data_IF_359869345389
#
_entry.id   IF_359869345389
#
_cell.length_a   1.000
_cell.length_b   1.000
_cell.length_c   1.000
_cell.angle_alpha   90.00
_cell.angle_beta   90.00
_cell.angle_gamma   90.00
#
_symmetry.space_group_name_H-M   'P 1'
#
loop_
_entity.id
_entity.type
_entity.pdbx_description
1 polymer ?
#
# COMPACT_ATOMS: atom_id res chain seq x y z
N UNK A 1 13.31 22.86 4.81
CA UNK A 1 14.18 21.67 5.27
C UNK A 1 13.90 20.81 3.97
N UNK A 2 15.05 20.24 2.85
CA UNK A 2 14.56 19.85 1.91
C UNK A 2 15.35 18.11 2.59
N UNK A 3 14.01 17.42 2.18
CA UNK A 3 13.91 16.01 2.85
C UNK A 3 15.03 15.60 1.81
N UNK A 4 16.53 15.67 1.54
CA UNK A 4 17.13 14.92 0.51
C UNK A 4 16.68 13.48 0.21
N UNK A 5 15.71 13.30 -0.96
CA UNK A 5 15.65 11.95 -1.58
C UNK A 5 17.10 11.22 -1.75
N UNK A 6 17.57 10.42 -0.56
CA UNK A 6 18.20 9.59 -0.89
C UNK A 6 18.04 8.62 -1.05
N UNK A 7 18.16 7.64 -2.27
CA UNK A 7 17.83 6.51 -2.56
C UNK A 7 18.89 5.48 -1.70
N UNK A 8 18.09 4.76 -0.79
CA UNK A 8 18.35 3.42 0.46
C UNK A 8 19.98 2.53 -0.08
N UNK A 9 20.37 2.49 -1.28
CA UNK A 9 21.22 1.69 -1.64
C UNK A 9 22.81 2.80 -1.54
N UNK A 10 22.52 4.16 -1.84
CA UNK A 10 23.90 5.23 -2.20
C UNK A 10 24.87 6.00 -1.23
N UNK A 11 24.08 5.34 0.12
CA UNK A 11 24.33 6.24 1.16
C UNK A 11 25.67 5.47 2.29
N UNK A 12 25.19 3.92 2.22
CA UNK A 12 26.30 2.90 3.44
C UNK A 12 27.09 2.93 2.74
N UNK A 13 28.74 2.91 3.09
CA UNK A 13 29.87 2.36 3.06
C UNK A 13 29.93 0.74 3.24
N UNK A 14 28.70 -0.25 3.72
CA UNK A 14 28.74 -1.53 4.22
C UNK A 14 28.04 -2.06 3.17
N UNK A 15 28.55 -3.04 2.91
CA UNK A 15 27.69 -4.06 1.84
C UNK A 15 26.45 -4.59 2.31
N UNK A 16 25.54 -5.08 1.82
CA UNK A 16 24.34 -5.70 1.69
C UNK A 16 24.62 -7.33 1.91
N UNK A 17 24.04 -7.96 2.91
CA UNK A 17 24.38 -9.48 2.76
C UNK A 17 23.05 -10.13 1.81
N UNK A 18 22.12 -9.23 1.85
CA UNK A 18 21.12 -9.80 0.89
C UNK A 18 20.76 -10.51 -0.25
N UNK A 19 20.31 -10.95 -1.10
CA UNK A 19 20.59 -11.57 -2.46
C UNK A 19 20.31 -10.34 -3.22
N UNK A 20 20.92 -10.28 -4.17
CA UNK A 20 20.33 -8.99 -5.30
C UNK A 20 18.77 -9.07 -6.08
N UNK A 21 18.55 -10.19 -5.98
CA UNK A 21 17.17 -9.72 -6.27
C UNK A 21 16.35 -9.40 -5.06
N UNK A 22 16.67 -9.57 -3.98
CA UNK A 22 15.98 -9.02 -3.01
C UNK A 22 16.35 -7.54 -2.51
N UNK A 23 17.57 -7.00 -2.68
CA UNK A 23 18.22 -5.96 -2.58
C UNK A 23 17.29 -5.10 -3.43
N UNK A 24 17.46 -5.33 -4.75
CA UNK A 24 16.30 -5.19 -5.85
C UNK A 24 14.87 -5.01 -5.67
N UNK A 25 14.03 -5.83 -4.73
CA UNK A 25 12.97 -6.09 -4.82
C UNK A 25 12.49 -4.57 -2.99
N UNK A 26 13.65 -4.39 -2.64
CA UNK A 26 13.56 -3.55 -1.05
C UNK A 26 13.82 -2.15 -1.98
N UNK A 27 14.51 -1.65 -2.81
CA UNK A 27 14.50 -0.46 -3.23
C UNK A 27 13.71 -0.14 -4.21
N UNK A 28 12.48 -1.57 -4.74
CA UNK A 28 11.61 -1.15 -5.52
C UNK A 28 10.16 -0.38 -4.57
N UNK A 29 10.16 -1.45 -3.00
CA UNK A 29 8.87 -1.00 -2.64
C UNK A 29 9.02 -0.31 -1.21
N UNK A 30 10.72 0.40 -0.94
CA UNK A 30 10.62 0.96 -0.26
C UNK A 30 11.30 2.64 -0.54
N UNK A 31 10.67 3.26 -1.49
CA UNK A 31 11.06 4.22 -2.30
C UNK A 31 10.10 5.39 -1.91
N UNK A 32 10.49 6.48 -0.84
CA UNK A 32 9.80 7.84 -0.62
C UNK A 32 9.26 8.52 -1.14
N UNK A 33 10.18 8.55 -2.72
CA UNK A 33 9.19 9.81 -3.81
C UNK A 33 8.30 9.14 -4.46
N UNK A 34 8.16 7.91 -4.76
CA UNK A 34 6.77 7.07 -4.91
C UNK A 34 5.90 7.09 -4.46
N UNK A 35 6.49 6.99 -2.93
CA UNK A 35 5.16 7.15 -1.72
C UNK A 35 4.55 8.87 -1.10
N UNK A 36 5.45 9.65 -2.09
CA UNK A 36 5.00 10.80 -2.12
C UNK A 36 3.87 11.16 -3.25
N UNK A 37 4.78 10.56 -4.34
CA UNK A 37 4.22 10.91 -5.69
C UNK A 37 2.34 10.05 -5.71
N UNK A 38 2.34 8.73 -4.97
CA UNK A 38 0.98 8.41 -4.75
C UNK A 38 0.23 9.38 -3.85
N UNK A 39 0.48 10.44 -3.08
CA UNK A 39 -0.09 11.43 -2.19
C UNK A 39 -0.43 12.29 -3.16
N UNK A 40 0.12 12.55 -4.09
CA UNK A 40 -0.17 13.54 -4.98
C UNK A 40 -1.40 13.24 -6.21
N UNK A 41 -0.80 12.18 -6.39
CA UNK A 41 -2.10 11.43 -7.39
C UNK A 41 -3.56 11.10 -6.79
N UNK A 42 -3.80 11.04 -5.63
CA UNK A 42 -4.78 11.15 -4.53
C UNK A 42 -5.01 13.16 -4.24
N UNK A 43 -4.90 13.59 -4.86
CA UNK A 43 -5.06 15.41 -5.05
C UNK A 43 -4.51 15.02 -3.05
N UNK A 44 -3.65 14.61 -2.25
CA UNK A 44 -3.39 15.57 -1.04
C UNK A 44 -2.65 16.58 -0.99
N UNK A 45 -3.03 17.39 -0.19
CA UNK A 45 -2.02 18.30 0.25
C UNK A 45 -0.99 18.29 1.06
N UNK A 46 0.33 17.73 0.21
CA UNK A 46 1.60 17.34 0.97
C UNK A 46 2.16 18.55 1.52
N UNK A 47 2.14 19.95 1.29
CA UNK A 47 2.72 20.66 2.37
C UNK A 47 1.90 20.71 3.85
N UNK A 48 1.02 20.71 3.63
CA UNK A 48 -0.32 20.70 5.30
C UNK A 48 0.31 19.20 5.60
N UNK A 49 -0.08 18.27 4.97
CA UNK A 49 0.22 16.55 5.17
C UNK A 49 0.89 16.27 4.95
N UNK A 50 2.66 16.17 5.19
CA UNK A 50 3.28 15.54 4.94
C UNK A 50 3.54 13.78 5.48
N UNK A 51 4.39 12.83 4.63
CA UNK A 51 4.20 11.59 5.53
C UNK A 51 4.07 11.26 7.01
N UNK A 52 5.55 12.28 7.50
CA UNK A 52 5.61 12.17 8.67
C UNK A 52 4.84 12.54 9.82
N UNK A 53 3.34 13.41 9.52
CA UNK A 53 2.30 14.03 10.24
C UNK A 53 1.10 13.76 10.18
N UNK A 54 1.00 12.16 8.79
CA UNK A 54 -0.07 11.32 8.77
C UNK A 54 -0.14 10.56 10.01
N UNK A 55 -1.36 10.63 10.57
CA UNK A 55 -1.51 10.25 12.45
C UNK A 55 -2.65 8.84 11.65
N UNK A 56 -2.50 7.95 12.25
CA UNK A 56 -3.56 6.71 12.38
C UNK A 56 -4.93 7.08 12.77
N UNK A 57 -4.46 7.89 13.89
CA UNK A 57 -6.12 8.21 14.57
C UNK A 57 -7.14 9.01 13.54
N UNK A 58 -5.84 10.22 12.82
CA UNK A 58 -7.10 10.97 11.50
C UNK A 58 -7.26 10.39 10.51
N UNK A 59 -6.60 9.16 10.17
CA UNK A 59 -7.15 8.24 9.35
C UNK A 59 -8.17 7.48 9.43
N UNK A 60 -8.17 6.90 10.75
CA UNK A 60 -9.63 6.67 11.68
C UNK A 60 -11.07 7.39 10.99
N UNK A 61 -10.54 8.48 12.09
CA UNK A 61 -11.77 9.63 11.92
C UNK A 61 -12.13 10.05 10.79
N UNK A 62 -11.33 9.78 9.95
CA UNK A 62 -12.08 10.11 7.86
C UNK A 62 -12.56 8.58 7.53
N UNK A 63 -12.08 7.43 8.14
CA UNK A 63 -13.17 6.20 7.79
C UNK A 63 -14.93 6.46 8.83
N UNK A 64 -14.22 7.04 9.73
CA UNK A 64 -15.63 7.05 10.43
C UNK A 64 -16.60 8.43 9.89
N UNK A 65 -16.08 9.31 8.98
CA UNK A 65 -16.98 10.26 8.44
C UNK A 65 -17.31 9.19 7.39
N UNK A 66 -16.47 8.62 6.17
CA UNK A 66 -16.83 8.53 4.96
C UNK A 66 -17.81 6.87 5.19
N UNK A 67 -18.26 6.20 6.80
CA UNK A 67 -18.68 4.92 6.83
C UNK A 67 -20.35 5.57 7.04
N UNK A 68 -20.21 6.94 7.78
CA UNK A 68 -21.29 7.76 8.13
C UNK A 68 -21.99 7.81 6.86
N UNK A 69 -21.29 8.57 6.37
CA UNK A 69 -21.64 9.12 4.38
C UNK A 69 -22.54 8.14 4.02
N UNK A 70 -21.53 6.75 3.60
CA UNK A 70 -21.76 5.72 3.03
C UNK A 70 -23.84 5.17 3.45
N UNK A 71 -23.48 4.67 5.22
CA UNK A 71 -24.87 4.28 5.99
C UNK A 71 -26.36 5.54 5.60
N UNK A 72 -25.86 6.70 5.30
CA UNK A 72 -27.07 7.83 5.18
C UNK A 72 -27.57 7.78 3.70
N UNK A 73 -26.41 7.49 2.67
CA UNK A 73 -26.92 7.61 1.25
C UNK A 73 -27.26 6.51 0.72
N UNK A 74 -27.22 5.56 1.50
CA UNK A 74 -28.06 4.35 1.26
C UNK A 74 -29.27 4.12 2.08
N UNK A 75 -30.06 5.06 2.82
CA UNK A 75 -30.80 5.38 2.78
C UNK A 75 -32.13 6.20 1.80
N UNK A 76 -32.66 6.14 1.10
CA UNK A 76 -33.87 6.45 0.21
C UNK A 76 -34.52 7.97 0.57
N UNK A 77 -34.81 8.08 1.71
CA UNK A 77 -35.60 9.15 2.34
C UNK A 77 -34.82 10.93 2.48
N UNK A 78 -34.62 11.53 1.43
CA UNK A 78 -34.09 12.85 1.48
C UNK A 78 -32.46 13.01 1.69
N UNK A 79 -31.38 13.09 1.02
CA UNK A 79 -30.81 13.53 0.80
C UNK A 79 -30.55 15.15 1.44
N UNK A 80 -30.61 15.03 2.90
CA UNK A 80 -30.12 16.21 3.39
C UNK A 80 -28.54 16.80 2.72
N UNK A 81 -28.36 17.68 1.90
CA UNK A 81 -27.71 18.56 1.35
C UNK A 81 -26.41 19.28 2.17
N UNK A 82 -27.01 19.71 3.43
CA UNK A 82 -26.30 20.11 4.76
C UNK A 82 -25.67 19.37 5.14
N UNK A 83 -26.32 18.26 5.12
CA UNK A 83 -25.44 16.77 6.01
C UNK A 83 -24.36 16.76 4.89
N UNK A 84 -24.57 16.28 3.67
CA UNK A 84 -23.14 16.07 2.59
C UNK A 84 -22.24 16.73 2.83
N UNK A 85 -22.76 18.21 2.81
CA UNK A 85 -21.72 19.16 3.13
C UNK A 85 -21.06 19.47 4.11
N UNK A 86 -21.76 19.17 5.17
CA UNK A 86 -20.85 19.17 6.49
C UNK A 86 -20.07 18.16 6.37
N UNK A 87 -20.32 16.66 6.10
CA UNK A 87 -19.50 15.53 6.55
C UNK A 87 -18.42 15.83 5.37
N UNK A 88 -18.55 16.33 4.20
CA UNK A 88 -17.50 16.28 3.00
C UNK A 88 -16.68 17.64 3.48
N UNK A 89 -17.16 18.64 4.38
CA UNK A 89 -15.92 19.24 4.63
C UNK A 89 -15.37 18.86 5.83
N UNK A 90 -15.99 18.02 6.85
CA UNK A 90 -14.58 17.05 7.60
C UNK A 90 -14.24 16.38 7.25
N UNK A 91 -14.56 15.45 5.99
CA UNK A 91 -13.72 15.14 6.16
C UNK A 91 -12.09 15.56 5.09
N UNK A 92 -12.51 16.58 4.27
CA UNK A 92 -11.47 17.45 3.84
C UNK A 92 -10.30 18.16 4.39
N UNK A 93 -11.29 18.48 5.83
CA UNK A 93 -10.64 19.15 6.93
C UNK A 93 -9.82 18.03 7.87
N UNK A 94 -9.92 16.90 8.16
CA UNK A 94 -9.48 15.79 8.47
C UNK A 94 -8.12 15.36 7.40
N UNK A 95 -8.55 15.34 6.13
CA UNK A 95 -6.99 14.80 4.84
C UNK A 95 -7.21 16.23 4.12
N UNK A 96 -6.20 17.24 4.19
CA UNK A 96 -6.22 18.10 3.38
C UNK A 96 -6.02 17.48 1.68
N UNK A 97 -6.75 18.33 1.66
CA UNK A 97 -6.70 17.39 -0.33
C UNK A 97 -5.85 19.05 -1.35
N UNK A 98 -5.34 19.06 -1.68
CA UNK A 98 -5.09 20.54 -2.52
C UNK A 98 -5.75 20.34 -4.48
N UNK A 99 -7.19 20.99 -4.67
CA UNK A 99 -8.14 20.75 -5.46
C UNK A 99 -7.65 22.81 -6.27
N UNK A 100 -6.48 23.15 -5.72
CA UNK A 100 -5.76 24.41 -6.76
C UNK A 100 -6.99 24.89 -6.62
N UNK A 101 -7.96 25.70 -7.52
CA UNK A 101 -8.42 26.72 -7.64
C UNK A 101 -10.43 26.20 -7.57
N UNK A 102 -10.30 24.77 -7.84
CA UNK A 102 -11.32 24.31 -7.72
C UNK A 102 -12.15 24.20 -6.51
N UNK A 103 -13.44 24.09 -6.77
CA UNK A 103 -14.53 23.69 -5.13
C UNK A 103 -13.80 22.32 -5.11
N UNK A 104 -13.36 22.23 -3.57
CA UNK A 104 -14.10 20.52 -2.98
C UNK A 104 -15.03 19.89 -3.76
N UNK A 105 -15.00 18.67 -4.48
CA UNK A 105 -16.21 17.67 -4.72
C UNK A 105 -17.14 17.48 -3.68
N UNK A 106 -18.43 17.27 -3.48
CA UNK A 106 -19.01 17.04 -2.57
C UNK A 106 -19.15 15.15 -2.48
N UNK A 107 -18.85 14.43 -1.54
CA UNK A 107 -18.98 13.30 -1.43
C UNK A 107 -20.67 12.43 -1.14
N UNK A 108 -21.08 12.60 -2.09
CA UNK A 108 -22.73 12.86 -2.69
C UNK A 108 -22.87 11.24 -3.34
N UNK A 109 -21.84 10.54 -3.76
CA UNK A 109 -22.23 9.23 -4.13
C UNK A 109 -21.15 8.14 -3.75
N UNK A 110 -21.77 6.85 -4.18
CA UNK A 110 -20.92 5.66 -3.19
C UNK A 110 -20.23 5.52 -3.83
N UNK A 111 -20.13 5.47 -5.31
CA UNK A 111 -18.75 5.64 -6.03
C UNK A 111 -17.35 6.55 -5.66
N UNK A 112 -17.86 7.71 -5.12
CA UNK A 112 -16.74 8.61 -4.71
C UNK A 112 -16.61 8.17 -3.34
N UNK A 113 -17.31 7.83 -2.99
CA UNK A 113 -17.03 7.28 -1.50
C UNK A 113 -16.28 5.83 -1.34
N UNK A 114 -16.24 4.99 -2.01
CA UNK A 114 -15.65 3.97 -2.34
C UNK A 114 -14.24 4.17 -3.01
N UNK A 115 -14.20 5.31 -3.36
CA UNK A 115 -13.13 5.61 -3.97
C UNK A 115 -12.03 6.52 -2.92
N UNK A 116 -12.94 6.75 -2.21
CA UNK A 116 -11.78 7.80 -0.80
C UNK A 116 -11.53 7.17 0.39
N UNK A 117 -12.41 5.31 0.30
CA UNK A 117 -12.16 4.71 0.98
C UNK A 117 -10.71 3.80 0.90
N UNK A 118 -11.15 3.61 -0.70
CA UNK A 118 -9.30 3.26 -1.02
C UNK A 118 -8.25 3.75 -0.95
N UNK A 119 -8.63 5.22 -0.93
CA UNK A 119 -7.35 6.12 -0.68
C UNK A 119 -6.92 6.26 1.09
N UNK A 120 -8.11 6.29 1.92
CA UNK A 120 -7.70 5.51 3.18
C UNK A 120 -6.83 4.77 3.33
N UNK A 121 -6.93 3.53 2.51
CA UNK A 121 -6.39 2.08 2.86
C UNK A 121 -5.48 2.46 1.97
N UNK A 122 -4.61 2.84 1.08
CA UNK A 122 -3.51 2.84 0.08
C UNK A 122 -2.45 4.21 1.27
N UNK A 123 -3.33 5.24 2.44
CA UNK A 123 -2.64 6.18 3.01
C UNK A 123 -2.13 5.44 3.94
N UNK A 124 -2.86 4.67 4.71
CA UNK A 124 -2.74 3.72 5.87
C UNK A 124 -1.61 2.39 5.35
N UNK A 125 -1.41 2.38 4.78
CA UNK A 125 -0.49 1.14 4.02
C UNK A 125 0.59 2.29 3.56
N UNK A 126 1.25 3.63 3.04
CA UNK A 126 2.22 4.25 2.88
C UNK A 126 2.54 4.34 4.72
N UNK A 127 1.69 5.66 5.37
CA UNK A 127 2.02 5.52 7.02
C UNK A 127 2.74 4.61 7.99
N UNK A 128 2.34 3.10 7.60
CA UNK A 128 2.64 2.26 7.99
C UNK A 128 4.37 2.12 7.53
N UNK A 129 4.90 2.31 6.24
CA UNK A 129 5.82 2.16 5.07
C UNK A 129 7.05 3.16 5.72
N UNK A 130 6.26 4.01 5.92
CA UNK A 130 7.15 5.82 6.19
C UNK A 130 7.72 5.46 7.76
N UNK A 131 6.67 4.79 8.55
CA UNK A 131 7.05 4.77 9.96
C UNK A 131 8.17 3.32 9.86
N UNK A 132 8.19 2.58 9.38
CA UNK A 132 9.40 1.50 9.43
C UNK A 132 10.60 1.76 8.73
N UNK A 133 10.71 2.84 7.51
CA UNK A 133 11.80 3.71 7.06
C UNK A 133 12.36 4.39 7.34
N UNK A 134 11.55 5.27 9.05
CA UNK A 134 11.73 6.48 9.66
C UNK A 134 12.64 5.80 10.75
N UNK A 135 12.53 4.67 11.49
CA UNK A 135 13.32 4.05 11.98
C UNK A 135 14.82 4.24 12.13
N UNK A 136 15.25 4.24 13.74
CA UNK A 136 17.14 4.53 13.62
C UNK A 136 17.32 3.64 13.07
N UNK A 137 18.66 3.64 12.12
CA UNK A 137 19.19 2.29 11.58
C UNK A 137 20.49 2.52 12.60
N UNK A 138 20.99 1.67 12.59
CA UNK A 138 22.56 0.99 13.05
C UNK A 138 23.10 1.49 12.42
N UNK A 139 24.52 2.09 13.22
CA UNK A 139 25.59 2.96 12.17
C UNK A 139 26.19 1.64 11.33
N UNK A 140 26.29 0.33 11.80
CA UNK A 140 27.04 -0.48 11.59
C UNK A 140 26.45 -1.98 10.86
N UNK A 141 25.56 -1.66 10.55
CA UNK A 141 24.71 -1.97 9.34
C UNK A 141 24.14 -1.40 8.13
N UNK A 142 23.93 -1.71 7.20
CA UNK A 142 23.27 -1.91 5.67
C UNK A 142 21.98 -1.49 5.70
N UNK A 143 21.49 -0.40 5.46
CA UNK A 143 20.48 0.27 5.84
C UNK A 143 19.19 -0.73 4.90
N UNK A 144 19.44 -1.17 4.03
CA UNK A 144 18.40 -2.37 3.76
C UNK A 144 18.66 -3.65 4.07
N UNK A 145 19.22 -3.87 4.93
CA UNK A 145 19.15 -5.82 5.79
C UNK A 145 18.40 -4.87 6.87
N UNK A 146 18.54 -3.61 7.53
CA UNK A 146 17.37 -3.20 8.63
C UNK A 146 16.24 -3.16 8.10
N UNK A 147 16.02 -2.58 6.82
CA UNK A 147 14.64 -2.65 6.44
C UNK A 147 13.76 -3.73 6.21
N UNK A 148 14.54 -4.73 5.94
CA UNK A 148 14.31 -6.25 5.55
C UNK A 148 13.81 -7.13 6.94
N UNK A 149 14.92 -6.42 8.01
CA UNK A 149 14.42 -6.87 9.36
C UNK A 149 13.21 -6.47 9.44
N UNK A 150 12.75 -5.23 9.43
CA UNK A 150 11.67 -4.54 10.06
C UNK A 150 10.93 -5.02 9.20
N UNK A 151 10.85 -5.40 7.64
CA UNK A 151 9.63 -6.12 7.30
C UNK A 151 8.91 -7.81 8.59
N UNK A 152 9.78 -8.19 8.93
CA UNK A 152 9.70 -9.90 9.69
C UNK A 152 8.80 -10.58 8.98
N UNK A 153 9.35 -10.77 7.69
CA UNK A 153 8.79 -11.50 6.74
C UNK A 153 10.32 -11.98 5.72
N UNK A 154 10.12 -13.35 5.93
CA UNK A 154 11.24 -14.11 5.22
C UNK A 154 10.67 -13.99 3.66
N UNK A 155 11.63 -13.56 3.11
CA UNK A 155 11.30 -13.42 1.10
C UNK A 155 12.69 -14.29 1.02
N UNK A 156 12.79 -15.21 -0.36
CA UNK A 156 13.55 -16.61 -0.87
C UNK A 156 13.53 -16.04 -2.38
N UNK A 157 14.27 -15.60 -3.35
CA UNK A 157 14.16 -16.20 -4.57
C UNK A 157 14.21 -17.05 -5.27
N UNK A 158 13.20 -17.18 -5.46
CA UNK A 158 12.89 -18.71 -5.89
C UNK A 158 13.91 -18.43 -7.62
N UNK A 159 14.51 -20.13 -7.56
CA UNK A 159 15.29 -20.70 -8.68
C UNK A 159 14.38 -20.98 -10.12
N UNK A 160 14.90 -20.26 -11.07
CA UNK A 160 14.18 -19.86 -12.27
C UNK A 160 13.98 -21.08 -13.35
N UNK A 161 14.72 -22.22 -12.68
CA UNK A 161 14.80 -23.31 -13.33
C UNK A 161 13.57 -24.27 -12.79
N UNK A 162 13.26 -23.94 -11.78
CA UNK A 162 12.18 -24.80 -11.03
C UNK A 162 10.78 -24.77 -11.72
N UNK A 163 10.45 -26.07 -11.50
CA UNK A 163 9.03 -26.39 -11.67
C UNK A 163 7.90 -25.40 -11.17
N UNK A 164 8.42 -25.39 -9.71
CA UNK A 164 7.44 -24.01 -9.27
C UNK A 164 7.46 -22.69 -10.07
N UNK A 165 8.55 -22.04 -10.02
CA UNK A 165 8.35 -21.25 -11.13
C UNK A 165 8.05 -21.33 -12.61
N UNK A 166 8.13 -21.51 -12.86
CA UNK A 166 8.00 -22.62 -14.57
C UNK A 166 5.75 -22.50 -14.19
N UNK A 167 5.28 -23.25 -13.22
CA UNK A 167 3.98 -22.87 -12.65
C UNK A 167 3.23 -21.87 -12.79
N UNK A 168 4.10 -21.12 -11.93
CA UNK A 168 3.80 -19.60 -11.96
C UNK A 168 3.46 -18.62 -13.11
N UNK A 169 4.78 -19.20 -14.00
CA UNK A 169 4.68 -18.88 -15.34
C UNK A 169 3.64 -18.42 -15.82
N UNK A 170 3.28 -20.02 -16.14
CA UNK A 170 2.05 -20.31 -16.85
C UNK A 170 0.51 -19.95 -16.28
N UNK A 171 0.90 -19.96 -15.05
CA UNK A 171 -0.19 -18.95 -14.14
C UNK A 171 -1.06 -18.17 -14.79
N UNK A 172 0.32 -17.37 -14.34
CA UNK A 172 -0.17 -15.64 -15.24
C UNK A 172 -0.29 -15.15 -16.34
N UNK A 173 0.08 -16.42 -17.28
CA UNK A 173 -0.03 -16.32 -18.83
C UNK A 173 -1.62 -17.05 -19.12
N UNK A 174 -1.73 -17.74 -18.47
CA UNK A 174 -2.97 -18.30 -18.80
C UNK A 174 -4.70 -17.59 -18.04
N UNK A 175 -4.08 -16.89 -17.09
CA UNK A 175 -5.45 -16.37 -15.98
C UNK A 175 -5.05 -14.72 -16.99
N UNK A 176 -4.75 -14.43 -17.76
CA UNK A 176 -4.55 -12.79 -18.45
C UNK A 176 -5.71 -12.77 -19.14
N UNK A 177 -6.67 -11.68 -18.51
CA UNK A 177 -8.16 -11.46 -18.63
C UNK A 177 -8.43 -11.23 -20.44
N UNK A 178 -8.93 -11.48 -21.27
CA UNK A 178 -9.26 -11.07 -22.49
C UNK A 178 -9.81 -9.84 -22.81
N UNK A 179 -10.28 -9.18 -21.65
CA UNK A 179 -10.45 -7.29 -22.05
C UNK A 179 -9.04 -6.27 -21.37
N UNK A 180 -8.15 -7.09 -21.00
CA UNK A 180 -7.07 -6.53 -20.13
C UNK A 180 -5.81 -6.38 -21.41
N UNK A 181 -6.21 -6.11 -23.00
CA UNK A 181 -5.36 -6.03 -24.23
C UNK A 181 -4.00 -4.85 -23.99
N UNK A 182 -4.88 -4.12 -23.34
CA UNK A 182 -3.79 -2.64 -22.96
C UNK A 182 -2.54 -2.78 -22.52
N UNK A 183 -2.01 -3.85 -22.15
CA UNK A 183 -0.68 -4.64 -21.48
C UNK A 183 -0.63 -5.70 -21.54
N UNK A 184 1.15 -6.27 -21.46
CA UNK A 184 0.89 -7.78 -21.61
C UNK A 184 2.07 -8.02 -20.19
N UNK A 185 2.23 -8.93 -19.77
CA UNK A 185 2.81 -9.00 -17.84
C UNK A 185 4.00 -9.97 -18.34
N UNK A 186 4.80 -9.64 -17.75
CA UNK A 186 6.60 -10.30 -17.63
C UNK A 186 6.85 -10.98 -16.32
N UNK A 187 6.95 -12.08 -16.07
CA UNK A 187 7.82 -11.95 -14.87
C UNK A 187 9.28 -11.86 -14.35
N UNK A 188 9.46 -10.95 -14.08
CA UNK A 188 10.97 -11.16 -13.73
C UNK A 188 11.79 -11.87 -12.59
N UNK A 189 10.73 -11.93 -11.80
CA UNK A 189 11.14 -12.61 -10.43
C UNK A 189 9.97 -13.18 -9.91
N UNK A 190 10.56 -14.24 -8.98
CA UNK A 190 9.06 -14.77 -8.32
C UNK A 190 10.04 -15.27 -6.76
N UNK A 191 9.35 -15.05 -5.71
CA UNK A 191 9.48 -14.64 -4.35
C UNK A 191 9.15 -15.82 -3.61
N UNK A 192 9.43 -16.86 -2.84
CA UNK A 192 9.05 -17.41 -1.79
C UNK A 192 8.17 -16.08 -0.43
N UNK A 193 7.59 -16.34 0.18
CA UNK A 193 7.06 -15.32 1.41
C UNK A 193 6.12 -16.13 2.58
N UNK A 194 7.53 -16.38 3.53
CA UNK A 194 6.86 -16.87 4.59
C UNK A 194 6.89 -15.64 5.92
N UNK A 195 5.72 -15.13 6.21
CA UNK A 195 5.47 -14.45 7.04
C UNK A 195 5.12 -14.69 8.20
N UNK A 196 5.76 -14.12 9.32
CA UNK A 196 5.59 -14.53 10.86
C UNK A 196 4.38 -14.86 11.36
N UNK A 197 4.23 -15.60 12.07
CA UNK A 197 2.53 -16.64 12.68
C UNK A 197 1.71 -16.45 11.89
N UNK A 198 1.99 -16.09 10.39
CA UNK A 198 0.85 -16.42 9.21
C UNK A 198 0.73 -18.25 8.98
N UNK A 199 1.23 -18.91 8.66
CA UNK A 199 1.37 -20.31 8.86
C UNK A 199 0.33 -21.16 10.21
N UNK A 200 0.99 -20.48 11.47
CA UNK A 200 0.54 -20.87 12.49
C UNK A 200 -1.70 -20.50 12.24
N UNK A 201 -1.55 -19.44 12.63
CA UNK A 201 -2.93 -18.86 12.23
C UNK A 201 -3.50 -19.71 11.10
N UNK A 202 -3.06 -19.89 9.71
CA UNK A 202 -3.37 -20.72 8.48
C UNK A 202 -4.07 -22.10 9.22
N UNK A 203 -3.05 -22.71 9.64
CA UNK A 203 -3.35 -24.04 10.09
C UNK A 203 -4.16 -24.23 11.14
N UNK A 204 -4.78 -23.80 11.93
CA UNK A 204 -5.73 -23.67 13.03
C UNK A 204 -7.08 -23.25 11.65
N UNK A 205 -6.95 -22.03 11.22
CA UNK A 205 -8.11 -21.72 10.72
C UNK A 205 -8.41 -23.14 8.83
N UNK A 206 -7.52 -23.39 8.75
CA UNK A 206 -8.01 -24.42 7.26
C UNK A 206 -7.97 -25.86 7.82
N UNK A 207 -7.96 -26.14 9.55
CA UNK A 207 -8.43 -27.05 9.89
C UNK A 207 -9.71 -27.68 9.68
N UNK A 208 -10.50 -28.76 9.26
CA UNK A 208 -11.84 -28.83 8.44
C UNK A 208 -12.27 -28.31 7.19
N UNK A 209 -11.50 -27.30 6.65
CA UNK A 209 -12.23 -26.42 5.41
C UNK A 209 -11.54 -27.17 3.99
N UNK A 210 -12.24 -27.37 3.04
CA UNK A 210 -12.01 -27.82 2.04
C UNK A 210 -11.89 -26.75 0.76
N UNK A 211 -11.52 -27.05 -0.58
CA UNK A 211 -11.31 -25.52 -0.96
C UNK A 211 -10.75 -24.63 -1.22
N UNK A 212 -9.09 -25.28 -0.87
CA UNK A 212 -7.93 -24.55 -0.99
C UNK A 212 -7.78 -24.44 -2.53
N UNK A 213 -7.32 -22.78 -2.75
CA UNK A 213 -6.89 -21.97 -4.36
C UNK A 213 -5.79 -21.52 -3.72
N UNK A 214 -5.18 -20.97 -4.76
CA UNK A 214 -3.95 -19.93 -5.22
C UNK A 214 -4.71 -18.94 -5.92
N UNK A 215 -5.03 -17.89 -5.00
CA UNK A 215 -5.53 -16.83 -6.09
C UNK A 215 -4.54 -15.40 -5.55
N UNK A 216 -4.93 -14.82 -6.95
CA UNK A 216 -4.01 -13.53 -7.25
C UNK A 216 -4.79 -12.26 -6.37
N UNK A 217 -3.34 -11.39 -5.73
CA UNK A 217 -3.81 -10.24 -5.01
C UNK A 217 -2.52 -9.21 -5.21
N UNK A 218 -3.46 -8.32 -6.19
CA UNK A 218 -2.77 -6.96 -6.59
C UNK A 218 -2.96 -5.63 -5.77
N UNK A 219 -1.68 -4.82 -5.43
CA UNK A 219 -1.84 -3.74 -4.59
C UNK A 219 -1.03 -2.96 -5.54
N UNK A 220 -1.21 -1.38 -5.12
CA UNK A 220 -0.34 -0.18 -5.55
C UNK A 220 1.54 -0.35 -4.82
N UNK A 221 2.51 -0.11 -5.54
CA UNK A 221 3.74 -0.73 -5.23
C UNK A 221 4.30 0.14 -3.52
N UNK A 222 3.79 1.05 -3.56
CA UNK A 222 3.73 1.71 -2.10
C UNK A 222 3.00 1.25 -1.24
N UNK A 223 2.43 0.16 -0.84
CA UNK A 223 1.34 -0.90 -0.71
C UNK A 223 2.32 -1.56 0.66
N UNK A 224 2.91 -2.41 -0.75
CA UNK A 224 3.83 -3.90 -0.67
C UNK A 224 4.69 -3.84 1.04
N UNK A 225 5.30 -3.07 1.60
CA UNK A 225 6.25 -2.55 2.88
C UNK A 225 5.30 -2.92 3.74
N UNK A 226 3.71 -2.26 4.19
CA UNK A 226 2.63 -2.79 4.70
C UNK A 226 2.13 -3.76 4.63
N UNK A 227 2.16 -4.13 3.81
CA UNK A 227 1.27 -5.91 3.24
C UNK A 227 2.21 -6.83 3.95
N UNK A 228 3.89 -6.54 3.72
CA UNK A 228 4.78 -7.59 4.14
C UNK A 228 4.67 -7.58 5.54
#
# INVERSE_FOLDING_TARGET
VEEKSRSLAKSSSIKSKLHPLLQALLEFICDLESMKDAMVEFEIDVKKMPLGKLSKRQIQDAYSVLAHLSKRLSKIDQLDQGFILGESNRFYTLIPHDFGMKVPPLLDNPEIIKNKLKMLEDLREIELAYNILKQDLEADVNPLDQHYRQLRTQLQPMDTNSEEFSRIKQYVKLTHGSTHSSYTLEVVAVFDVERAEEKARYDEFSAGRHNRQLLWHGSRRTNWVGIL
#
